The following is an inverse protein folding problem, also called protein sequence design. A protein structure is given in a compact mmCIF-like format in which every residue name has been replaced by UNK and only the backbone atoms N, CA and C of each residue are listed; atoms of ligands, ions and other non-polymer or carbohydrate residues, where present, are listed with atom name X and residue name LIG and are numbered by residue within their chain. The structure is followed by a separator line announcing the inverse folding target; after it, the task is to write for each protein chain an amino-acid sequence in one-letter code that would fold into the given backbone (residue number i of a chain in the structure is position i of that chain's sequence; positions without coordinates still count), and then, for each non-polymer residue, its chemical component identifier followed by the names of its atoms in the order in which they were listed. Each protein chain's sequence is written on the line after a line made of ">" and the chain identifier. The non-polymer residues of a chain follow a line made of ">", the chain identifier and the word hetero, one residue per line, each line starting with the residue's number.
data_IF_784508915132
#
_entry.id   IF_784508915132
#
_cell.length_a   1.000
_cell.length_b   1.000
_cell.length_c   1.000
_cell.angle_alpha   90.00
_cell.angle_beta   90.00
_cell.angle_gamma   90.00
#
_symmetry.space_group_name_H-M   'P 1'
#
loop_
_entity.id
_entity.type
_entity.pdbx_description
1 polymer ?
#
# COMPACT_ATOMS: atom_id res chain seq x y z
N UNK A 1 -3.03 1.90 11.41
CA UNK A 1 -2.73 2.85 10.01
C UNK A 1 -2.26 2.34 8.82
N UNK A 2 -1.25 1.36 8.77
CA UNK A 2 -0.46 1.05 7.80
C UNK A 2 -1.45 0.44 7.39
N UNK A 3 -1.95 -0.50 7.79
CA UNK A 3 -2.86 -1.83 7.06
C UNK A 3 -4.00 -0.82 6.24
N UNK A 4 -4.77 0.45 6.69
CA UNK A 4 -5.39 1.13 5.85
C UNK A 4 -4.93 1.66 5.04
N UNK A 5 -3.53 2.50 5.08
CA UNK A 5 -3.12 2.24 3.75
C UNK A 5 -2.41 1.71 2.28
N UNK A 6 -1.90 0.28 3.32
CA UNK A 6 -2.05 -0.24 2.18
C UNK A 6 -3.08 -1.11 1.43
N UNK A 7 -4.23 -0.73 2.28
CA UNK A 7 -5.65 -1.48 1.36
C UNK A 7 -6.40 -0.04 0.67
N UNK A 8 -6.21 1.19 0.92
CA UNK A 8 -6.34 2.20 0.03
C UNK A 8 -5.35 1.95 -1.28
N UNK A 9 -3.71 1.94 -1.22
CA UNK A 9 -3.22 0.91 -2.47
C UNK A 9 -3.34 0.21 -3.13
N UNK A 10 -4.22 -1.14 -2.53
CA UNK A 10 -4.96 -1.82 -3.21
C UNK A 10 -6.13 -1.78 -4.22
N UNK A 11 -6.96 -0.67 -3.54
CA UNK A 11 -8.38 -0.53 -4.19
C UNK A 11 -8.12 0.69 -4.80
N UNK A 12 -7.08 1.73 -5.22
CA UNK A 12 -6.85 2.61 -5.72
C UNK A 12 -4.87 2.79 -5.99
N UNK A 13 -4.39 2.22 -6.61
CA UNK A 13 -3.20 1.97 -6.92
C UNK A 13 -2.55 3.22 -7.69
N UNK A 14 -3.19 3.95 -8.48
CA UNK A 14 -3.11 5.08 -9.17
C UNK A 14 -2.28 6.04 -8.44
N UNK A 15 -2.64 6.38 -7.28
CA UNK A 15 -2.38 7.49 -6.54
C UNK A 15 -1.01 7.29 -6.01
N UNK A 16 -0.19 5.67 -5.79
CA UNK A 16 0.85 5.18 -5.12
C UNK A 16 2.08 6.19 -5.78
N UNK A 17 2.30 6.30 -6.10
CA UNK A 17 3.90 7.00 -6.82
C UNK A 17 3.56 8.63 -6.35
N UNK A 18 2.30 9.40 -6.52
CA UNK A 18 2.52 10.76 -5.86
C UNK A 18 2.28 10.43 -4.39
N UNK A 19 1.72 9.50 -3.53
CA UNK A 19 2.38 9.83 -2.23
C UNK A 19 3.17 9.15 -1.65
N UNK A 20 4.27 8.75 -2.61
CA UNK A 20 5.82 8.15 -2.07
C UNK A 20 6.51 9.30 -2.66
N UNK A 21 6.26 10.44 -2.96
CA UNK A 21 7.11 11.56 -3.58
C UNK A 21 7.61 12.07 -1.40
N UNK A 22 6.78 12.48 -1.07
CA UNK A 22 6.78 13.01 0.58
C UNK A 22 7.07 11.93 1.39
N UNK A 23 7.14 10.45 0.99
CA UNK A 23 7.24 9.28 2.21
C UNK A 23 7.97 8.23 1.16
N UNK A 24 9.32 8.16 2.08
CA UNK A 24 9.90 6.93 1.67
C UNK A 24 9.50 5.82 1.82
N UNK A 25 9.69 4.78 0.35
CA UNK A 25 9.24 3.42 1.08
C UNK A 25 9.79 2.81 1.89
N UNK A 26 10.87 2.95 2.48
CA UNK A 26 11.62 2.28 3.46
C UNK A 26 11.27 2.69 4.68
N UNK A 27 9.81 3.12 4.61
CA UNK A 27 9.62 3.81 6.05
C UNK A 27 8.43 2.47 6.43
N UNK A 28 8.14 1.40 5.57
CA UNK A 28 7.29 0.82 5.47
C UNK A 28 7.78 -1.04 5.92
N UNK A 29 6.89 -1.60 6.52
CA UNK A 29 7.42 -3.15 6.71
C UNK A 29 7.86 -3.88 5.49
N UNK A 30 8.78 -4.80 5.19
CA UNK A 30 9.66 -5.03 4.65
C UNK A 30 8.71 -6.39 3.36
N UNK A 31 7.60 -6.77 4.18
CA UNK A 31 6.52 -7.53 3.57
C UNK A 31 5.65 -5.87 2.61
N UNK A 32 5.22 -5.10 3.29
CA UNK A 32 4.41 -3.45 2.71
C UNK A 32 5.75 -2.98 1.51
N UNK A 33 6.56 -3.08 1.62
CA UNK A 33 7.60 -2.54 0.65
C UNK A 33 7.69 -3.51 -0.84
N UNK A 34 7.09 -4.60 -0.56
CA UNK A 34 7.41 -5.39 -1.71
C UNK A 34 6.35 -5.61 -1.88
N UNK A 35 4.85 -5.31 -0.84
CA UNK A 35 3.49 -5.42 -1.89
C UNK A 35 3.66 -3.76 -2.75
N UNK A 36 4.17 -2.75 -2.19
CA UNK A 36 4.20 -1.59 -2.94
C UNK A 36 4.80 -1.43 -3.85
N UNK A 37 5.82 -2.37 -4.29
CA UNK A 37 6.92 -2.40 -5.31
C UNK A 37 5.74 -3.33 -6.72
N UNK A 38 5.44 -4.48 -6.33
CA UNK A 38 4.03 -4.83 -7.06
C UNK A 38 3.15 -4.39 -7.76
N UNK A 39 2.24 -3.10 -6.23
CA UNK A 39 1.06 -2.87 -6.95
C UNK A 39 1.61 -1.15 -7.99
N UNK A 40 3.08 -0.39 -7.66
CA UNK A 40 3.41 0.72 -8.59
C UNK A 40 3.75 -0.47 -9.25
N UNK A 41 4.53 -1.70 -9.85
CA UNK A 41 4.58 -2.27 -11.36
C UNK A 41 3.74 -2.41 -11.52
N UNK A 42 2.43 -2.66 -11.46
CA UNK A 42 1.11 -2.65 -12.18
C UNK A 42 0.75 -1.57 -12.61
N UNK A 43 0.75 -1.02 -11.55
CA UNK A 43 -0.10 0.55 -11.85
C UNK A 43 1.05 1.31 -13.37
N UNK A 44 1.91 0.90 -13.24
CA UNK A 44 2.95 1.69 -14.46
C UNK A 44 2.70 0.77 -15.55
N UNK A 45 1.97 -0.40 -15.66
CA UNK A 45 1.67 -1.44 -16.90
C UNK A 45 -0.11 -1.26 -16.91
N UNK A 46 -0.29 0.02 -16.44
CA UNK A 46 -2.11 0.08 -16.85
C UNK A 46 -2.23 -1.52 -16.45
N UNK A 47 -2.25 -1.92 -14.97
CA UNK A 47 -2.73 -3.45 -14.91
C UNK A 47 -3.50 -2.78 -13.38
N UNK A 48 -4.64 -3.34 -13.55
CA UNK A 48 -5.74 -3.71 -12.47
C UNK A 48 -4.86 -4.38 -11.03
N UNK A 49 -5.12 -4.31 -10.05
CA UNK A 49 -4.56 -5.06 -8.67
C UNK A 49 -5.51 -6.22 -8.40
N UNK A 50 -5.13 -7.36 -9.38
CA UNK A 50 -6.09 -8.39 -9.05
C UNK A 50 -5.36 -9.59 -7.70
N UNK A 51 -6.38 -9.86 -6.95
CA UNK A 51 -5.79 -10.77 -5.91
C UNK A 51 -5.06 -11.62 -6.28
N UNK A 52 -5.57 -12.78 -7.32
CA UNK A 52 -4.82 -13.60 -8.29
C UNK A 52 -3.20 -13.51 -8.40
N UNK A 53 -3.32 -11.97 -9.18
CA UNK A 53 -2.30 -11.75 -9.61
C UNK A 53 -1.49 -11.19 -8.76
N UNK A 54 -1.51 -10.14 -7.31
CA UNK A 54 -0.80 -10.34 -6.61
C UNK A 54 -0.54 -11.48 -5.79
N UNK A 55 -0.85 -12.65 -5.56
CA UNK A 55 -0.61 -13.71 -4.98
C UNK A 55 0.36 -14.38 -5.72
N UNK A 56 0.25 -14.40 -7.16
CA UNK A 56 1.52 -14.96 -7.96
C UNK A 56 2.78 -14.22 -8.40
N UNK A 57 2.64 -12.44 -7.65
CA UNK A 57 3.70 -11.43 -7.45
C UNK A 57 4.51 -11.74 -6.27
N UNK A 58 3.63 -11.78 -5.07
CA UNK A 58 4.12 -11.94 -3.91
C UNK A 58 4.72 -13.63 -3.66
N UNK A 59 3.78 -14.37 -3.67
CA UNK A 59 3.55 -16.05 -3.76
C UNK A 59 3.03 -16.19 -2.48
N UNK A 60 2.59 -17.73 -2.84
CA UNK A 60 1.58 -17.78 -2.14
C UNK A 60 1.64 -18.15 0.12
N UNK A 61 3.02 -18.19 0.31
CA UNK A 61 2.78 -18.29 1.50
C UNK A 61 3.13 -16.65 2.42
N UNK A 62 3.71 -15.70 1.58
CA UNK A 62 3.45 -14.04 1.97
C UNK A 62 1.58 -14.34 1.59
N UNK A 63 0.90 -14.70 0.67
CA UNK A 63 -0.55 -13.88 0.32
C UNK A 63 -1.42 -14.84 1.71
N UNK A 64 -0.52 -15.95 1.88
CA UNK A 64 -1.75 -16.73 3.23
C UNK A 64 -1.51 -16.09 4.70
N UNK A 65 -0.56 -15.28 5.10
CA UNK A 65 0.16 -14.43 6.00
C UNK A 65 -0.77 -13.62 6.80
N UNK A 66 -0.90 -13.38 7.82
CA UNK A 66 -1.51 -12.91 8.40
C UNK A 66 -1.48 -11.30 8.89
N UNK A 67 -0.50 -10.93 8.34
CA UNK A 67 -0.13 -9.77 8.11
C UNK A 67 -0.89 -9.16 6.23
N UNK A 68 -1.00 -10.04 5.46
CA UNK A 68 -1.49 -9.76 4.31
C UNK A 68 -2.84 -9.72 4.27
N UNK A 69 -3.76 -10.73 5.69
CA UNK A 69 -5.12 -10.93 5.88
C UNK A 69 -5.42 -9.46 6.17
N UNK A 70 -4.85 -8.62 7.39
CA UNK A 70 -4.89 -7.77 8.28
C UNK A 70 -4.82 -6.49 6.59
N UNK A 71 -4.14 -6.42 6.12
CA UNK A 71 -4.66 -5.61 4.86
C UNK A 71 -5.95 -5.76 4.44
N UNK A 72 -6.27 -7.02 3.71
CA UNK A 72 -7.22 -7.28 2.91
C UNK A 72 -8.47 -6.95 3.85
N UNK A 73 -8.29 -6.69 5.42
CA UNK A 73 -9.50 -6.44 6.21
C UNK A 73 -9.84 -5.27 6.38
N UNK A 74 -8.74 -4.37 6.53
CA UNK A 74 -8.77 -3.09 6.58
C UNK A 74 -9.84 -1.96 5.73
N UNK A 75 -10.02 -1.17 6.14
CA UNK A 75 -11.05 -0.19 5.36
C UNK A 75 -9.67 0.22 4.66
N UNK A 76 -10.49 1.39 3.30
CA UNK A 76 -9.83 1.90 2.67
C UNK A 76 -10.62 3.49 2.82
N UNK A 77 -9.37 4.08 2.12
CA UNK A 77 -9.98 6.02 1.77
C UNK A 77 -9.52 5.83 0.33
N UNK A 78 -10.43 6.58 -0.79
CA UNK A 78 -10.40 6.34 -2.11
C UNK A 78 -9.36 7.91 -2.46
N UNK A 79 -9.50 9.19 -1.31
CA UNK A 79 -8.69 10.14 -1.27
C UNK A 79 -7.79 9.93 -0.26
N UNK A 80 -7.23 9.22 -0.69
CA UNK A 80 -5.64 9.09 1.11
C UNK A 80 -4.71 10.38 0.64
N UNK A 81 -5.22 11.08 -0.75
CA UNK A 81 -3.97 11.84 -0.98
C UNK A 81 -4.59 13.25 -0.15
N UNK A 82 -5.88 14.22 -0.19
CA UNK A 82 -6.52 14.57 0.26
C UNK A 82 -6.78 14.81 2.13
N UNK A 83 -6.41 13.22 2.57
CA UNK A 83 -6.54 13.12 3.99
C UNK A 83 -5.32 14.22 4.41
N UNK A 84 -6.52 15.15 4.82
CA UNK A 84 -5.72 17.00 5.18
C UNK A 84 -4.53 16.90 5.88
N UNK A 85 -3.79 17.62 5.12
CA UNK A 85 -2.15 17.63 4.96
C UNK A 85 -1.46 17.14 6.97
N UNK A 86 -1.89 17.82 7.93
CA UNK A 86 -1.44 17.67 9.34
C UNK A 86 -1.91 16.09 9.32
N UNK A 87 -2.53 15.40 8.79
CA UNK A 87 -3.09 14.01 9.07
C UNK A 87 -2.02 12.87 8.26
N UNK A 88 -1.81 13.19 6.75
CA UNK A 88 -0.94 12.58 5.93
C UNK A 88 0.45 12.82 6.76
N UNK A 89 1.01 14.55 7.34
CA UNK A 89 2.19 14.30 7.65
C UNK A 89 2.22 13.60 9.24
N UNK A 90 1.33 13.06 9.77
CA UNK A 90 0.98 12.77 11.09
C UNK A 90 1.18 10.87 10.56
N UNK A 91 0.28 10.74 9.87
CA UNK A 91 0.87 9.26 8.92
C UNK A 91 2.30 9.07 8.49
N UNK A 92 2.82 9.59 7.49
CA UNK A 92 4.43 9.57 7.01
C UNK A 92 5.26 10.01 8.49
N UNK A 93 5.27 10.54 9.61
CA UNK A 93 5.95 10.84 10.94
C UNK A 93 5.66 9.34 11.79
N UNK A 94 4.43 9.01 11.42
CA UNK A 94 4.43 7.75 12.69
C UNK A 94 4.78 6.32 11.95
N UNK A 95 5.37 6.30 10.72
CA UNK A 95 5.56 5.15 9.89
C UNK A 95 7.59 5.19 9.90
N UNK A 96 7.41 6.62 10.30
CA UNK A 96 9.09 7.33 10.05
C UNK A 96 9.57 7.27 11.63
N UNK A 97 8.85 6.71 12.70
CA UNK A 97 9.28 6.97 14.18
C UNK A 97 9.18 5.45 14.60
#
# INVERSE_FOLDING_TARGET
>A
MENLIMKSFLDYPQHIEDFLEDISVKSFTPFNQKLIKVLVGMNQRNQTPRLETIKLRIGEKEFESEEFKRILAADSYPDYLNVNYPTAKAIGLFLAS
#
